data_IF_437473566777
#
_entry.id   IF_437473566777
#
_cell.length_a   1.000
_cell.length_b   1.000
_cell.length_c   1.000
_cell.angle_alpha   90.00
_cell.angle_beta   90.00
_cell.angle_gamma   90.00
#
_symmetry.space_group_name_H-M   'P 1'
#
loop_
_entity.id
_entity.type
_entity.pdbx_description
1 polymer ?
#
# COMPACT_ATOMS: atom_id res chain seq x y z
N UNK A 1 44.98 -8.78 13.05
CA UNK A 1 44.43 -9.93 11.92
C UNK A 1 42.84 -10.14 12.85
N UNK A 2 41.86 -9.26 12.63
CA UNK A 2 40.41 -8.84 13.21
C UNK A 2 39.83 -9.97 12.04
N UNK A 3 38.58 -11.12 12.58
CA UNK A 3 38.22 -12.43 11.72
C UNK A 3 37.19 -11.97 10.60
N UNK A 4 37.21 -12.42 9.66
CA UNK A 4 36.63 -11.90 8.33
C UNK A 4 34.85 -12.60 8.56
N UNK A 5 34.57 -13.02 9.74
CA UNK A 5 33.17 -13.40 10.17
C UNK A 5 32.12 -12.96 10.71
N UNK A 6 32.79 -12.01 11.21
CA UNK A 6 31.45 -10.69 11.87
C UNK A 6 30.13 -10.17 10.79
N UNK A 7 31.00 -10.19 9.27
CA UNK A 7 29.88 -9.46 8.35
C UNK A 7 29.01 -10.18 7.46
N UNK A 8 28.24 -11.39 8.06
CA UNK A 8 27.49 -12.73 7.22
C UNK A 8 26.63 -12.80 8.30
N UNK A 9 26.66 -12.63 9.42
CA UNK A 9 25.62 -12.88 10.04
C UNK A 9 24.54 -11.78 10.56
N UNK A 10 24.66 -10.50 10.01
CA UNK A 10 23.64 -9.64 10.50
C UNK A 10 21.99 -9.87 8.63
N UNK A 11 22.99 -10.15 7.98
CA UNK A 11 22.32 -10.30 6.42
C UNK A 11 21.13 -11.23 6.53
N UNK A 12 21.36 -12.46 7.31
CA UNK A 12 20.68 -13.79 8.20
C UNK A 12 19.56 -13.49 8.63
N UNK A 13 19.62 -11.96 9.26
CA UNK A 13 18.95 -11.98 10.54
C UNK A 13 17.50 -10.97 9.84
N UNK A 14 17.99 -10.39 8.68
CA UNK A 14 17.03 -8.99 8.43
C UNK A 14 15.56 -9.98 7.10
N UNK A 15 14.84 -9.44 7.52
CA UNK A 15 13.39 -9.95 6.13
C UNK A 15 13.98 -9.49 5.14
N UNK A 16 14.67 -10.76 4.22
CA UNK A 16 14.81 -10.09 3.09
C UNK A 16 13.98 -10.13 1.91
N UNK A 17 13.12 -9.74 2.05
CA UNK A 17 12.00 -9.35 1.04
C UNK A 17 11.41 -8.24 1.43
N UNK A 18 11.25 -7.21 0.07
CA UNK A 18 10.44 -6.34 0.07
C UNK A 18 8.36 -7.00 0.32
N UNK A 19 7.87 -6.68 0.96
CA UNK A 19 6.62 -6.55 1.19
C UNK A 19 5.89 -7.78 -0.54
N UNK A 20 6.04 -8.58 -0.30
CA UNK A 20 5.12 -9.62 -1.37
C UNK A 20 3.95 -9.06 -1.45
N UNK A 21 3.02 -8.02 -1.04
CA UNK A 21 1.72 -7.47 -1.05
C UNK A 21 2.11 -6.24 -1.30
N UNK A 22 1.14 -5.43 -1.94
CA UNK A 22 0.36 -4.21 -1.72
C UNK A 22 -1.16 -3.34 -1.73
N UNK A 23 -1.79 -2.56 -1.11
CA UNK A 23 -3.26 -2.15 -0.95
C UNK A 23 -2.79 -1.45 -2.68
N UNK A 24 -4.51 -1.44 -3.21
CA UNK A 24 -4.39 -1.25 -4.28
C UNK A 24 -6.48 -0.56 -4.01
N UNK A 25 -6.43 0.60 -4.18
CA UNK A 25 -8.20 1.45 -3.89
C UNK A 25 -8.07 1.62 -5.38
N UNK A 26 -9.71 1.53 -5.81
CA UNK A 26 -10.44 1.45 -6.54
C UNK A 26 -11.16 2.96 -6.25
N UNK A 27 -10.82 4.17 -6.50
CA UNK A 27 -12.15 5.09 -5.42
C UNK A 27 -13.73 5.05 -6.21
N UNK A 28 -13.73 4.58 -8.08
CA UNK A 28 -15.11 4.39 -8.63
C UNK A 28 -15.76 3.05 -8.10
N UNK A 29 -15.16 2.44 -7.88
CA UNK A 29 -15.77 0.96 -7.19
C UNK A 29 -15.96 1.11 -5.43
N UNK A 30 -15.56 1.86 -4.79
CA UNK A 30 -14.73 2.20 -3.11
C UNK A 30 -14.51 1.13 -2.41
N UNK A 31 -13.43 0.57 -2.99
CA UNK A 31 -13.14 -0.92 -3.11
C UNK A 31 -11.40 -0.30 -2.66
N UNK A 32 -10.72 -1.45 -1.59
CA UNK A 32 -9.05 -1.49 -0.83
C UNK A 32 -8.87 -2.92 -1.29
N UNK A 33 -8.20 -3.34 -2.13
CA UNK A 33 -8.26 -4.43 -2.36
C UNK A 33 -6.26 -4.93 -1.55
N UNK A 34 -6.42 -5.98 -0.91
CA UNK A 34 -4.99 -6.26 -0.55
C UNK A 34 -4.40 -7.70 -1.96
N UNK A 35 -3.26 -7.09 -2.64
CA UNK A 35 -2.86 -7.66 -3.92
C UNK A 35 -1.63 -8.43 -3.28
N UNK A 36 -1.14 -9.46 -3.99
CA UNK A 36 -0.08 -10.30 -3.41
C UNK A 36 0.57 -10.15 -4.82
N UNK A 37 2.21 -9.95 -4.88
CA UNK A 37 2.67 -9.78 -6.49
C UNK A 37 3.89 -11.14 -5.91
N UNK A 38 3.89 -12.09 -6.79
CA UNK A 38 4.52 -13.05 -7.02
C UNK A 38 6.04 -13.29 -7.82
N UNK A 39 6.83 -13.47 -7.57
CA UNK A 39 8.32 -13.31 -7.93
C UNK A 39 8.33 -13.36 -9.42
N UNK A 40 7.24 -14.13 -9.49
CA UNK A 40 7.44 -13.91 -11.40
C UNK A 40 6.25 -12.93 -12.15
N UNK A 41 6.41 -12.06 -11.16
CA UNK A 41 5.60 -10.37 -11.76
C UNK A 41 4.28 -11.02 -11.64
N UNK A 42 3.35 -11.50 -11.61
CA UNK A 42 1.78 -11.47 -11.55
C UNK A 42 1.41 -10.87 -10.41
N UNK A 43 0.14 -10.39 -10.03
CA UNK A 43 -0.54 -10.40 -9.30
C UNK A 43 -1.80 -10.94 -8.85
N UNK A 44 -2.08 -10.89 -7.80
CA UNK A 44 -3.18 -11.76 -7.48
C UNK A 44 -3.78 -10.77 -5.89
N UNK A 45 -5.39 -10.80 -6.15
CA UNK A 45 -6.06 -10.08 -4.95
C UNK A 45 -6.56 -11.39 -4.25
N UNK A 46 -6.11 -11.10 -3.12
CA UNK A 46 -5.91 -11.66 -1.80
C UNK A 46 -7.17 -11.37 -0.96
N UNK A 47 -7.46 -10.19 -0.77
CA UNK A 47 -8.89 -9.85 -0.08
C UNK A 47 -9.28 -8.42 -0.80
N UNK A 48 -10.41 -8.57 -0.43
CA UNK A 48 -11.08 -7.27 -0.99
C UNK A 48 -11.73 -6.77 0.56
N UNK A 49 -12.10 -5.16 0.24
CA UNK A 49 -12.80 -4.17 1.70
C UNK A 49 -13.56 -3.03 0.80
N UNK A 50 -14.62 -2.80 1.20
CA UNK A 50 -15.60 -1.63 1.08
C UNK A 50 -14.29 -0.51 1.83
N UNK A 51 -14.33 0.76 1.18
CA UNK A 51 -13.72 1.92 1.07
C UNK A 51 -14.32 2.99 0.96
N UNK A 52 -14.11 3.82 1.78
CA UNK A 52 -14.94 5.38 1.11
C UNK A 52 -13.41 6.54 1.54
N UNK A 53 -13.67 7.23 0.08
CA UNK A 53 -12.57 8.73 0.48
C UNK A 53 -13.11 9.85 0.39
N UNK A 54 -12.18 10.49 -0.19
CA UNK A 54 -12.67 12.14 -0.35
C UNK A 54 -14.06 11.95 -0.78
N UNK A 55 -14.96 13.34 -0.36
CA UNK A 55 -16.14 13.79 -0.66
C UNK A 55 -15.99 14.52 -2.37
N UNK A 56 -14.64 15.30 -2.32
CA UNK A 56 -14.68 15.60 -4.09
C UNK A 56 -14.28 13.79 -4.87
N UNK A 57 -14.77 13.87 -5.98
CA UNK A 57 -14.23 12.65 -7.12
C UNK A 57 -12.95 13.53 -7.71
N UNK A 58 -11.88 12.57 -8.12
CA UNK A 58 -11.09 13.14 -8.54
C UNK A 58 -9.96 12.84 -7.99
N UNK A 59 -8.84 13.25 -8.35
CA UNK A 59 -7.44 13.06 -8.39
C UNK A 59 -6.83 14.87 -7.66
N UNK A 60 -6.41 14.73 -6.62
CA UNK A 60 -6.68 15.65 -5.46
C UNK A 60 -5.28 16.48 -5.97
N UNK A 61 -5.30 17.75 -5.74
CA UNK A 61 -4.65 19.26 -6.49
C UNK A 61 -4.39 20.06 -5.34
N UNK A 62 -4.74 20.41 -4.40
CA UNK A 62 -4.83 21.34 -3.54
C UNK A 62 -5.35 20.71 -1.75
N UNK A 63 -4.29 21.74 -0.82
CA UNK A 63 -4.93 21.63 0.20
C UNK A 63 -6.50 22.00 0.27
N UNK A 64 -7.16 21.22 1.37
CA UNK A 64 -8.29 21.46 1.52
C UNK A 64 -9.44 21.24 0.59
N UNK A 65 -9.31 20.75 -0.75
CA UNK A 65 -9.88 20.25 -1.65
C UNK A 65 -10.88 19.30 -1.82
N UNK A 66 -10.43 18.19 -0.50
CA UNK A 66 -11.53 17.25 -0.31
C UNK A 66 -10.93 15.62 -1.48
N UNK A 67 -10.44 15.94 -1.80
CA UNK A 67 -9.91 14.89 -2.73
C UNK A 67 -9.37 13.78 -1.81
N UNK A 68 -9.18 12.56 -2.33
CA UNK A 68 -8.42 11.53 -2.23
C UNK A 68 -7.01 11.66 -3.59
N UNK A 69 -5.83 11.71 -2.82
CA UNK A 69 -4.52 11.93 -4.91
C UNK A 69 -5.49 10.57 -5.41
N UNK A 70 -4.54 10.23 -6.50
CA UNK A 70 -3.64 9.42 -6.99
C UNK A 70 -2.65 9.04 -7.88
N UNK A 71 -1.99 7.64 -7.16
CA UNK A 71 -1.07 7.54 -7.76
C UNK A 71 -0.18 6.26 -6.50
N UNK A 72 1.04 6.55 -6.44
CA UNK A 72 1.78 5.51 -5.63
C UNK A 72 2.51 5.86 -4.33
N UNK A 73 2.07 5.51 -3.37
CA UNK A 73 2.29 5.74 -2.34
C UNK A 73 2.35 4.91 -0.77
N UNK A 74 3.22 5.26 -0.02
CA UNK A 74 3.56 4.16 0.91
C UNK A 74 3.12 4.21 2.19
N UNK A 75 2.79 3.73 3.33
CA UNK A 75 2.72 4.01 4.69
C UNK A 75 4.20 4.17 5.30
N UNK A 76 4.04 5.24 6.32
CA UNK A 76 5.11 5.94 6.48
C UNK A 76 5.22 5.70 8.16
N UNK A 77 4.56 5.53 8.68
CA UNK A 77 3.92 4.85 10.02
C UNK A 77 2.54 5.21 10.09
N UNK A 78 2.19 4.11 11.76
CA UNK A 78 0.97 4.54 12.60
C UNK A 78 0.99 5.61 13.35
N UNK A 79 0.14 6.53 13.20
CA UNK A 79 -0.02 7.67 13.75
C UNK A 79 -0.80 6.64 15.16
N UNK A 80 0.02 7.70 16.49
CA UNK A 80 0.03 7.15 17.84
C UNK A 80 -0.83 8.00 18.86
N UNK A 81 -0.57 9.05 17.97
CA UNK A 81 -1.61 10.42 18.93
C UNK A 81 -2.69 10.25 19.20
N UNK A 82 -3.24 10.37 20.34
CA UNK A 82 -4.80 10.16 20.56
C UNK A 82 -5.66 11.43 19.53
N UNK A 83 -6.62 10.49 19.07
CA UNK A 83 -7.11 10.81 17.91
C UNK A 83 -8.67 10.91 17.84
N UNK A 84 -9.82 11.56 17.33
CA UNK A 84 -11.10 11.71 17.84
C UNK A 84 -11.75 10.06 16.98
N UNK A 85 -12.10 9.50 18.03
CA UNK A 85 -12.35 7.86 17.88
C UNK A 85 -13.55 7.74 16.84
N UNK A 86 -14.27 8.64 16.95
CA UNK A 86 -15.90 8.40 15.75
C UNK A 86 -15.08 8.73 14.44
N UNK A 87 -14.27 9.83 14.48
CA UNK A 87 -13.61 10.45 12.82
C UNK A 87 -12.37 9.47 12.11
N UNK A 88 -11.64 8.78 13.05
CA UNK A 88 -9.95 7.59 12.57
C UNK A 88 -10.28 6.54 13.33
N UNK A 89 -11.43 6.09 14.01
CA UNK A 89 -11.31 4.74 14.68
C UNK A 89 -9.97 4.86 15.27
N UNK A 90 -9.69 2.86 16.53
CA UNK A 90 -8.69 3.15 16.68
C UNK A 90 -6.96 2.88 15.78
N UNK A 91 -7.32 2.46 14.59
CA UNK A 91 -6.20 2.94 13.93
C UNK A 91 -5.62 3.94 12.46
N UNK A 92 -4.59 4.94 12.32
CA UNK A 92 -4.75 5.57 10.93
C UNK A 92 -3.76 5.26 10.76
N UNK A 93 -2.80 5.37 9.59
CA UNK A 93 -1.98 5.31 9.01
C UNK A 93 -1.54 6.31 8.27
N UNK A 94 -0.46 6.91 8.51
CA UNK A 94 -0.01 7.79 7.04
C UNK A 94 0.49 7.56 5.77
N UNK A 95 -0.03 8.35 4.72
CA UNK A 95 0.95 7.95 3.84
C UNK A 95 1.68 9.32 3.26
N UNK A 96 3.42 8.85 1.99
CA UNK A 96 3.69 9.71 2.02
C UNK A 96 3.40 10.96 1.15
N UNK A 97 1.92 11.44 0.85
CA UNK A 97 1.41 12.43 0.55
C UNK A 97 1.81 13.78 0.74
N UNK A 98 2.10 14.69 -0.02
CA UNK A 98 2.58 14.50 -1.51
C UNK A 98 3.87 14.00 -1.92
N UNK A 99 4.04 12.64 -2.90
CA UNK A 99 4.97 11.70 -3.65
C UNK A 99 5.98 12.83 -3.86
N UNK A 100 7.12 12.51 -5.33
CA UNK A 100 7.69 13.15 -6.12
C UNK A 100 6.90 13.54 -7.02
N UNK A 101 6.42 12.89 -7.33
CA UNK A 101 5.10 12.96 -8.70
C UNK A 101 4.52 14.27 -8.28
N UNK A 102 3.95 13.87 -7.45
CA UNK A 102 2.38 14.84 -7.24
C UNK A 102 3.15 16.28 -6.86
N UNK A 103 4.43 16.79 -6.16
CA UNK A 103 5.42 17.55 -5.72
C UNK A 103 5.97 18.00 -7.18
N UNK A 104 6.15 17.75 -8.17
CA UNK A 104 6.40 17.55 -9.64
C UNK A 104 5.21 18.66 -10.35
N UNK A 105 4.09 18.03 -10.20
CA UNK A 105 2.44 18.90 -10.43
C UNK A 105 2.51 19.64 -9.80
N UNK A 106 2.96 20.45 -8.51
CA UNK A 106 2.32 21.26 -8.21
C UNK A 106 1.26 21.19 -7.39
N UNK A 107 1.46 19.65 -7.03
CA UNK A 107 -0.22 19.47 -6.22
C UNK A 107 0.31 19.71 -4.40
N UNK A 108 -0.61 20.27 -3.33
CA UNK A 108 -0.37 20.56 -2.41
C UNK A 108 -1.13 19.91 -1.02
N UNK A 109 -0.70 20.24 0.20
CA UNK A 109 -1.17 19.97 1.44
C UNK A 109 -0.30 18.35 1.75
N UNK A 110 -1.28 17.76 3.14
CA UNK A 110 -0.49 16.73 3.60
C UNK A 110 -1.70 15.90 4.59
N UNK A 111 -1.35 15.12 4.88
CA UNK A 111 -2.09 14.35 6.24
C UNK A 111 -3.12 13.21 5.83
N UNK A 112 -2.55 12.70 4.68
CA UNK A 112 -3.92 12.03 3.70
C UNK A 112 -3.13 10.42 4.14
N UNK A 113 -4.36 9.82 5.21
CA UNK A 113 -4.25 8.41 5.95
C UNK A 113 -5.45 7.31 5.50
N UNK A 114 -4.34 6.10 5.87
CA UNK A 114 -5.56 5.39 5.48
C UNK A 114 -5.89 4.48 7.14
N UNK A 115 -7.41 4.78 7.18
CA UNK A 115 -7.79 4.58 8.52
C UNK A 115 -8.89 4.07 9.02
N UNK A 116 -9.46 3.63 9.80
CA UNK A 116 -10.84 3.53 10.11
C UNK A 116 -11.72 4.19 10.48
N UNK A 117 -13.39 4.16 10.98
CA UNK A 117 -14.37 5.00 11.84
C UNK A 117 -14.48 4.52 12.94
N UNK A 118 -15.07 4.99 13.71
CA UNK A 118 -15.73 4.44 15.00
C UNK A 118 -17.42 4.09 15.00
N UNK A 119 -17.65 4.46 13.63
CA UNK A 119 -19.01 3.61 13.35
C UNK A 119 -18.45 3.11 11.71
N UNK A 120 -19.90 2.34 11.60
CA UNK A 120 -19.55 1.68 9.82
C UNK A 120 -19.66 2.70 8.81
N UNK A 121 -18.80 2.36 8.11
CA UNK A 121 -18.45 3.39 6.68
C UNK A 121 -19.53 3.60 6.12
N UNK A 122 -20.81 2.99 5.94
CA UNK A 122 -21.80 3.00 5.11
C UNK A 122 -22.20 4.43 4.90
N UNK A 123 -22.18 4.31 3.52
CA UNK A 123 -22.71 5.73 3.22
C UNK A 123 -21.88 7.12 3.72
N UNK A 124 -21.08 7.46 4.06
CA UNK A 124 -20.07 7.93 4.49
C UNK A 124 -18.93 8.33 3.48
N UNK A 125 -18.18 9.88 3.88
CA UNK A 125 -17.37 9.91 2.93
C UNK A 125 -15.87 10.49 4.19
N UNK A 126 -14.19 11.11 3.35
CA UNK A 126 -14.11 11.57 4.17
C UNK A 126 -13.54 13.14 3.86
N UNK A 127 -12.35 13.46 3.94
CA UNK A 127 -11.93 15.01 3.50
C UNK A 127 -10.51 15.05 2.56
N UNK A 128 -10.68 13.74 2.34
CA UNK A 128 -9.59 13.28 1.43
C UNK A 128 -8.72 11.86 1.83
N UNK A 129 -8.92 11.33 2.90
CA UNK A 129 -8.45 10.12 3.35
C UNK A 129 -9.04 9.16 3.05
N UNK A 130 -8.74 7.84 2.95
CA UNK A 130 -8.80 6.61 2.82
C UNK A 130 -9.62 5.80 4.03
N UNK A 131 -10.85 5.52 3.83
CA UNK A 131 -11.46 4.72 5.38
C UNK A 131 -12.45 3.34 4.83
N UNK A 132 -11.69 2.21 6.26
CA UNK A 132 -12.42 0.65 6.10
C UNK A 132 -13.08 0.52 7.37
N UNK A 133 -13.99 -0.74 7.18
CA UNK A 133 -14.16 -0.66 8.71
C UNK A 133 -13.31 -1.18 9.25
N UNK A 134 -13.90 -0.68 10.89
CA UNK A 134 -13.06 -1.25 11.96
C UNK A 134 -12.53 -2.42 12.47
N UNK A 135 -13.52 -3.39 12.16
CA UNK A 135 -12.92 -4.79 12.16
C UNK A 135 -11.74 -5.27 11.44
N UNK A 136 -11.86 -4.86 9.46
CA UNK A 136 -11.11 -4.68 8.25
C UNK A 136 -9.25 -4.37 8.50
N UNK A 137 -9.35 -2.95 8.72
CA UNK A 137 -8.44 -2.18 9.26
C UNK A 137 -7.19 -3.07 10.34
N UNK A 138 -8.36 -3.62 11.51
CA UNK A 138 -7.38 -4.72 12.20
C UNK A 138 -6.78 -6.10 11.86
N UNK A 139 -7.83 -6.64 11.09
CA UNK A 139 -7.34 -7.71 10.04
C UNK A 139 -6.24 -7.66 9.54
N UNK A 140 -5.98 -6.12 8.80
CA UNK A 140 -4.80 -6.17 7.98
C UNK A 140 -3.52 -5.49 9.04
N UNK A 141 -3.79 -5.27 10.32
CA UNK A 141 -2.47 -4.79 10.69
C UNK A 141 -1.10 -5.07 10.80
N UNK A 142 -1.14 -6.50 10.54
CA UNK A 142 -0.14 -7.23 9.99
C UNK A 142 0.78 -6.68 8.62
N UNK A 143 0.04 -6.26 7.81
CA UNK A 143 0.45 -5.81 6.63
C UNK A 143 0.63 -4.14 6.20
N UNK A 144 -0.10 -3.48 7.19
CA UNK A 144 -0.37 -2.11 7.59
C UNK A 144 0.98 -1.26 8.14
N UNK A 145 2.39 -2.09 7.45
CA UNK A 145 3.59 -1.25 7.99
C UNK A 145 4.31 -0.51 7.33
N UNK A 146 5.15 0.28 7.77
CA UNK A 146 6.10 1.39 7.56
C UNK A 146 6.73 0.45 5.98
N UNK A 147 6.65 0.90 4.96
CA UNK A 147 7.09 0.66 3.52
C UNK A 147 5.57 0.15 2.94
N UNK A 148 4.68 -0.20 3.45
CA UNK A 148 3.38 -0.83 2.55
C UNK A 148 3.15 0.17 1.24
N UNK A 149 3.55 -0.64 0.00
CA UNK A 149 3.03 0.52 -1.16
C UNK A 149 1.23 0.21 -0.67
N UNK A 150 0.98 1.17 -1.05
CA UNK A 150 -0.85 1.58 -1.71
C UNK A 150 -0.81 2.49 -2.57
N UNK A 151 -1.10 1.72 -3.98
CA UNK A 151 -1.99 2.19 -5.18
C UNK A 151 -3.29 3.13 -4.71
N UNK A 152 -3.46 4.17 -5.31
CA UNK A 152 -4.83 5.06 -5.51
C UNK A 152 -4.87 5.10 -6.99
N UNK A 153 -6.48 4.67 -7.73
CA UNK A 153 -6.36 5.23 -8.27
C UNK A 153 -7.82 5.64 -8.62
N UNK A 154 -8.50 6.31 -9.77
CA UNK A 154 -10.15 6.21 -9.96
C UNK A 154 -10.49 5.14 -10.24
N UNK A 155 -9.95 3.98 -11.68
CA UNK A 155 -10.53 2.59 -11.72
C UNK A 155 -8.84 2.12 -11.96
N UNK A 156 -8.76 0.58 -11.20
CA UNK A 156 -8.01 -0.08 -11.30
C UNK A 156 -8.27 -1.17 -12.57
N UNK A 157 -9.60 -1.09 -13.40
CA UNK A 157 -9.77 -1.85 -14.67
C UNK A 157 -8.61 -1.24 -15.74
N UNK A 158 -7.22 -2.25 -16.12
CA UNK A 158 -6.11 -2.01 -16.82
C UNK A 158 -4.76 -1.35 -16.10
N UNK A 159 -4.66 -1.01 -14.56
CA UNK A 159 -3.72 -1.02 -13.69
C UNK A 159 -2.78 -2.34 -14.09
N UNK A 160 -1.47 -1.72 -14.52
CA UNK A 160 -0.85 -3.39 -15.74
C UNK A 160 -0.23 -4.18 -14.79
N UNK A 161 -0.24 -4.17 -13.53
CA UNK A 161 -0.44 -4.89 -12.39
C UNK A 161 -1.75 -5.46 -11.34
N UNK A 162 -2.56 -4.77 -11.40
CA UNK A 162 -3.60 -5.97 -11.17
C UNK A 162 -4.53 -6.56 -12.34
N UNK A 163 -4.64 -7.96 -12.24
CA UNK A 163 -5.44 -8.93 -12.67
C UNK A 163 -7.24 -8.60 -12.33
N UNK A 164 -8.08 -8.13 -13.79
CA UNK A 164 -9.46 -7.94 -13.56
C UNK A 164 -10.32 -8.59 -12.26
N UNK A 165 -10.75 -8.85 -11.61
CA UNK A 165 -11.84 -9.37 -10.57
C UNK A 165 -12.37 -10.06 -11.27
N UNK A 166 -13.01 -10.60 -12.47
CA UNK A 166 -13.63 -11.17 -13.22
C UNK A 166 -12.95 -12.46 -13.77
N UNK A 167 -11.49 -12.29 -13.37
CA UNK A 167 -10.47 -13.52 -13.30
C UNK A 167 -10.29 -14.24 -11.70
N UNK A 168 -10.78 -13.83 -11.14
CA UNK A 168 -10.73 -14.44 -9.48
C UNK A 168 -11.73 -16.11 -9.47
N UNK A 169 -11.39 -17.25 -9.46
CA UNK A 169 -11.89 -18.10 -9.09
C UNK A 169 -13.06 -17.79 -7.95
N UNK A 170 -14.25 -18.08 -7.93
CA UNK A 170 -14.88 -17.93 -7.01
C UNK A 170 -14.37 -19.36 -5.59
N UNK A 171 -14.97 -19.01 -4.60
CA UNK A 171 -14.05 -19.52 -3.58
C UNK A 171 -14.75 -20.74 -3.43
N UNK A 172 -14.60 -21.66 -4.05
CA UNK A 172 -15.04 -23.20 -3.74
C UNK A 172 -15.15 -23.32 -2.66
N UNK A 173 -16.64 -24.15 -2.09
CA UNK A 173 -17.59 -24.35 -1.40
C UNK A 173 -16.33 -25.12 0.24
N UNK A 174 -15.71 -25.38 -0.20
CA UNK A 174 -14.02 -25.71 0.22
C UNK A 174 -13.20 -25.51 0.91
N UNK A 175 -12.99 -24.24 0.93
CA UNK A 175 -11.55 -23.91 1.91
C UNK A 175 -11.57 -23.80 3.72
N UNK A 176 -12.36 -23.98 4.03
CA UNK A 176 -12.24 -24.61 5.31
C UNK A 176 -11.69 -25.69 5.84
N UNK A 177 -10.28 -26.25 5.54
CA UNK A 177 -9.47 -26.96 5.88
C UNK A 177 -8.29 -26.92 5.24
N UNK A 178 -7.18 -26.35 5.66
CA UNK A 178 -6.12 -27.19 5.98
C UNK A 178 -5.08 -25.88 6.79
N UNK A 179 -5.00 -25.52 7.73
CA UNK A 179 -3.47 -25.26 8.58
C UNK A 179 -2.76 -26.72 9.26
N UNK A 180 -1.37 -27.00 9.02
CA UNK A 180 -1.01 -28.14 9.05
C UNK A 180 -0.56 -27.72 11.32
N UNK A 181 -1.18 -28.57 11.66
CA UNK A 181 -1.52 -28.63 13.26
C UNK A 181 0.58 -29.22 13.55
N UNK A 182 0.81 -28.47 13.97
CA UNK A 182 2.10 -28.71 15.18
C UNK A 182 1.44 -29.39 16.41
N UNK A 183 1.73 -30.76 16.53
CA UNK A 183 1.38 -31.85 17.38
C UNK A 183 2.18 -30.87 18.89
N UNK A 184 1.53 -31.29 20.16
CA UNK A 184 1.83 -30.88 21.59
C UNK A 184 2.14 -30.23 22.21
N UNK A 185 0.91 -29.85 23.05
CA UNK A 185 1.65 -29.70 24.20
C UNK A 185 0.09 -30.19 25.38
N UNK A 186 -0.20 -31.01 26.04
CA UNK A 186 -1.25 -31.47 26.98
C UNK A 186 -1.84 -30.17 27.74
N UNK A 187 -3.47 -30.37 27.77
CA UNK A 187 -3.83 -29.18 28.46
C UNK A 187 -3.94 -29.85 30.04
N UNK A 188 -3.61 -28.76 30.95
CA UNK A 188 -3.75 -28.58 32.31
C UNK A 188 -5.45 -28.25 32.97
N UNK A 189 -6.12 -28.73 33.53
CA UNK A 189 -7.33 -28.54 33.77
C UNK A 189 -8.04 -27.59 34.50
N UNK A 190 -8.72 -26.69 34.25
CA UNK A 190 -9.31 -25.58 35.19
C UNK A 190 -10.32 -25.81 35.89
N UNK A 191 -10.00 -25.06 37.11
CA UNK A 191 -10.55 -25.63 38.78
C UNK A 191 -11.54 -24.49 38.31
N UNK A 192 -12.77 -24.77 39.38
CA UNK A 192 -14.11 -24.06 39.14
C UNK A 192 -14.26 -22.99 40.12
N UNK A 193 -15.03 -21.34 39.50
CA UNK A 193 -15.15 -20.83 40.74
C UNK A 193 -16.32 -20.87 41.29
N UNK A 194 -16.69 -20.66 42.52
CA UNK A 194 -17.75 -20.38 43.36
C UNK A 194 -19.05 -19.12 43.43
N UNK A 195 -19.92 -19.85 43.35
CA UNK A 195 -21.60 -19.67 42.98
C UNK A 195 -21.54 -18.50 44.08
N UNK A 196 -21.86 -17.13 43.77
CA UNK A 196 -22.97 -16.07 44.65
C UNK A 196 -23.90 -15.72 43.93
N UNK A 197 -25.25 -15.96 44.30
CA UNK A 197 -26.60 -15.61 43.74
C UNK A 197 -26.73 -13.94 44.50
N UNK A 198 -26.93 -12.94 43.61
CA UNK A 198 -28.41 -11.69 44.74
C UNK A 198 -29.12 -11.12 43.31
N UNK A 199 -30.22 -10.98 43.95
CA UNK A 199 -31.25 -10.69 43.36
C UNK A 199 -31.43 -9.20 42.31
N UNK A 200 -32.38 -9.26 41.35
CA UNK A 200 -33.50 -8.89 40.76
C UNK A 200 -34.19 -7.58 41.89
N UNK A 201 -34.41 -6.26 41.27
CA UNK A 201 -35.53 -6.13 40.76
C UNK A 201 -35.80 -4.69 39.78
N UNK A 202 -37.18 -4.98 38.71
CA UNK A 202 -37.58 -3.73 38.47
C UNK A 202 -37.59 -3.68 36.90
N UNK A 203 -38.38 -3.95 36.29
CA UNK A 203 -38.94 -3.41 34.77
C UNK A 203 -40.21 -2.14 34.88
N UNK A 204 -40.36 -1.37 34.16
CA UNK A 204 -41.45 -1.68 33.50
C UNK A 204 -41.59 -1.02 31.86
N UNK A 205 -42.33 -1.90 31.11
CA UNK A 205 -42.60 -1.54 29.73
C UNK A 205 -44.36 -1.06 30.04
N UNK A 206 -44.72 -0.76 28.66
CA UNK A 206 -45.28 -0.23 27.59
C UNK A 206 -45.70 0.71 27.42
N UNK A 207 -45.18 1.24 25.97
CA UNK A 207 -46.94 2.47 24.88
C UNK A 207 -46.62 1.97 23.48
N UNK A 208 -47.25 1.99 23.61
CA UNK A 208 -48.62 1.64 21.74
C UNK A 208 -48.05 2.73 21.04
N UNK A 209 -48.37 1.97 19.41
CA UNK A 209 -48.89 2.28 18.15
C UNK A 209 -49.04 3.60 17.55
N UNK A 210 -49.02 3.88 16.61
CA UNK A 210 -49.67 3.98 15.41
C UNK A 210 -49.06 3.63 14.15
N UNK A 211 -49.88 2.54 13.85
CA UNK A 211 -50.00 2.73 12.37
C UNK A 211 -50.17 3.63 11.26
N UNK A 212 -50.18 3.24 9.59
CA UNK A 212 -50.60 4.15 8.55
C UNK A 212 -49.59 3.00 7.08
N UNK A 213 -50.77 2.76 6.64
CA UNK A 213 -50.32 2.00 5.30
C UNK A 213 -50.91 2.88 4.09
N UNK A 214 -49.88 2.44 3.18
CA UNK A 214 -50.21 2.89 1.81
C UNK A 214 -49.94 1.48 0.88
N UNK A 215 -50.81 0.88 0.27
CA UNK A 215 -49.89 0.03 -1.21
C UNK A 215 -50.37 1.00 -2.02
N UNK A 216 -49.30 0.83 -2.67
CA UNK A 216 -49.30 0.40 -4.19
C UNK A 216 -48.89 -0.59 -5.24
N UNK A 217 -49.22 -1.46 -6.04
CA UNK A 217 -48.49 -2.54 -6.84
C UNK A 217 -48.24 -1.60 -8.52
N UNK A 218 -47.35 -2.21 -8.43
CA UNK A 218 -47.45 -2.83 -10.11
C UNK A 218 -46.31 -3.64 -10.44
N UNK A 219 -46.14 -4.75 -11.07
CA UNK A 219 -45.38 -5.86 -11.30
C UNK A 219 -45.11 -6.09 -12.80
N UNK A 220 -44.56 -7.13 -12.89
CA UNK A 220 -43.46 -6.60 -13.99
C UNK A 220 -43.31 -6.92 -15.67
N UNK A 221 -42.66 -6.58 -16.26
CA UNK A 221 -41.58 -6.90 -17.42
C UNK A 221 -40.61 -8.04 -18.04
N UNK A 222 -40.77 -9.23 -18.18
CA UNK A 222 -39.61 -9.78 -18.45
C UNK A 222 -39.24 -9.28 -19.92
N UNK A 223 -37.73 -9.39 -19.87
CA UNK A 223 -37.16 -9.54 -21.13
C UNK A 223 -35.78 -10.27 -20.77
N UNK A 224 -35.81 -11.21 -21.37
CA UNK A 224 -34.66 -12.04 -21.08
C UNK A 224 -33.54 -11.60 -21.99
N UNK A 225 -32.24 -11.80 -21.70
CA UNK A 225 -31.29 -11.58 -23.04
C UNK A 225 -30.30 -12.71 -22.82
N UNK A 226 -30.16 -12.52 -24.49
CA UNK A 226 -29.26 -13.78 -25.57
C UNK A 226 -27.85 -13.70 -24.10
N UNK A 227 -27.16 -15.20 -24.37
CA UNK A 227 -25.89 -15.36 -24.19
C UNK A 227 -25.11 -14.69 -25.56
N UNK A 228 -23.73 -13.88 -25.39
CA UNK A 228 -23.00 -14.19 -26.17
C UNK A 228 -21.94 -14.59 -25.41
N UNK A 229 -20.96 -14.94 -26.31
CA UNK A 229 -19.82 -15.58 -25.86
C UNK A 229 -18.69 -14.56 -25.48
N UNK A 230 -17.90 -14.88 -24.15
CA UNK A 230 -17.04 -14.07 -22.82
C UNK A 230 -15.69 -14.09 -24.39
N UNK A 231 -15.49 -12.37 -24.77
CA UNK A 231 -14.07 -12.61 -25.25
C UNK A 231 -13.22 -12.56 -24.41
N UNK A 232 -12.32 -13.59 -24.34
CA UNK A 232 -10.96 -13.80 -23.04
C UNK A 232 -10.18 -12.37 -23.65
N UNK A 233 -10.39 -11.74 -22.19
CA UNK A 233 -9.23 -10.70 -21.86
C UNK A 233 -7.85 -10.93 -22.55
N UNK A 234 -7.26 -9.98 -23.06
CA UNK A 234 -5.97 -10.42 -23.07
C UNK A 234 -5.01 -10.26 -21.95
N UNK A 235 -4.40 -11.07 -21.79
CA UNK A 235 -2.85 -11.50 -21.05
C UNK A 235 -1.74 -10.00 -21.33
N UNK A 236 -2.14 -9.18 -20.93
CA UNK A 236 -0.79 -7.90 -21.12
C UNK A 236 0.23 -8.64 -20.49
N UNK A 237 1.49 -8.58 -21.68
CA UNK A 237 2.20 -8.83 -21.50
C UNK A 237 2.54 -7.53 -21.04
N UNK A 238 4.28 -7.90 -19.58
CA UNK A 238 4.77 -6.78 -19.49
C UNK A 238 5.21 -5.17 -20.54
N UNK A 239 4.14 -3.99 -20.45
CA UNK A 239 4.75 -3.03 -20.83
C UNK A 239 6.27 -3.21 -21.46
N UNK A 240 6.33 -2.26 -22.57
CA UNK A 240 8.24 -2.07 -22.68
C UNK A 240 8.83 -1.30 -21.94
N UNK A 241 7.78 -0.17 -21.19
CA UNK A 241 8.14 0.40 -19.61
C UNK A 241 8.52 -0.15 -18.72
N UNK A 242 7.85 -1.17 -18.51
CA UNK A 242 8.38 -2.10 -17.13
C UNK A 242 9.73 -2.54 -16.97
N UNK A 243 10.29 -2.99 -18.12
CA UNK A 243 11.49 -3.70 -18.87
C UNK A 243 12.35 -2.33 -18.76
N UNK A 244 11.93 -1.69 -19.30
CA UNK A 244 13.11 0.01 -19.14
C UNK A 244 13.51 -0.06 -18.02
N UNK A 245 12.36 0.04 -17.17
CA UNK A 245 12.82 0.86 -15.93
C UNK A 245 13.34 -0.03 -14.53
N UNK A 246 12.70 -1.72 -14.78
CA UNK A 246 13.80 -2.54 -13.92
C UNK A 246 15.11 -2.49 -14.67
N UNK A 247 15.89 -2.88 -15.78
CA UNK A 247 16.92 -2.48 -16.01
C UNK A 247 17.91 -1.14 -15.73
N UNK A 248 17.09 0.32 -15.83
CA UNK A 248 17.39 1.18 -15.30
C UNK A 248 17.42 0.82 -13.85
N UNK A 249 16.36 0.29 -12.92
CA UNK A 249 16.92 0.38 -11.67
C UNK A 249 17.84 -0.62 -11.09
N UNK A 250 18.13 -1.56 -12.13
CA UNK A 250 19.13 -2.82 -11.91
C UNK A 250 20.54 -1.96 -12.40
N UNK A 251 20.52 -1.01 -12.90
CA UNK A 251 21.70 -0.18 -13.32
C UNK A 251 21.99 0.59 -12.37
N UNK A 252 21.05 1.31 -11.56
CA UNK A 252 21.25 2.04 -10.25
C UNK A 252 21.92 1.29 -9.35
N UNK A 253 21.17 0.53 -8.95
CA UNK A 253 21.60 -0.56 -8.06
C UNK A 253 23.61 -1.20 -8.21
N UNK A 254 23.94 -1.12 -9.41
CA UNK A 254 25.26 -1.65 -9.97
C UNK A 254 26.23 -0.49 -9.73
N UNK A 255 25.73 0.71 -10.01
CA UNK A 255 26.70 2.05 -9.92
C UNK A 255 27.28 2.75 -8.46
N UNK A 256 25.40 1.91 -7.50
CA UNK A 256 25.31 2.31 -6.00
C UNK A 256 26.55 1.30 -5.60
N UNK A 257 26.45 0.23 -5.66
CA UNK A 257 26.99 -0.90 -5.67
C UNK A 257 28.79 -0.86 -5.59
N UNK A 258 29.18 -0.40 -6.92
CA UNK A 258 30.61 0.21 -7.33
C UNK A 258 31.02 1.47 -6.86
N UNK A 259 29.86 2.11 -5.85
CA UNK A 259 30.45 3.43 -5.87
C UNK A 259 30.93 4.54 -7.08
N UNK A 260 29.83 4.57 -8.33
CA UNK A 260 30.16 4.72 -9.07
C UNK A 260 29.42 6.58 -9.68
N UNK A 261 29.98 7.41 -10.20
CA UNK A 261 29.27 8.65 -10.52
C UNK A 261 28.30 8.66 -11.21
N UNK A 262 28.40 7.19 -12.27
CA UNK A 262 27.53 7.18 -13.39
C UNK A 262 26.40 7.73 -12.87
N UNK A 263 26.11 7.10 -11.72
CA UNK A 263 24.71 7.04 -11.30
C UNK A 263 24.29 8.44 -11.26
N UNK A 264 24.24 9.80 -11.14
CA UNK A 264 24.34 10.97 -11.47
C UNK A 264 23.35 11.32 -12.48
N UNK A 265 23.84 10.29 -13.58
CA UNK A 265 22.99 10.67 -15.06
C UNK A 265 21.87 9.87 -14.79
N UNK A 266 21.34 9.11 -14.02
CA UNK A 266 20.03 8.50 -14.03
C UNK A 266 19.13 9.57 -13.42
N UNK A 267 19.39 10.93 -12.88
CA UNK A 267 18.37 11.43 -12.34
C UNK A 267 18.36 12.88 -12.99
N UNK A 268 16.90 13.09 -12.92
CA UNK A 268 16.48 14.37 -13.99
C UNK A 268 17.03 15.54 -13.19
N UNK A 269 18.07 16.44 -13.49
CA UNK A 269 18.71 17.32 -12.93
C UNK A 269 17.79 18.90 -12.72
N UNK A 270 16.71 19.03 -13.69
CA UNK A 270 16.06 19.79 -13.94
C UNK A 270 14.61 19.44 -13.34
N UNK A 271 14.13 18.40 -13.41
CA UNK A 271 12.80 18.14 -12.30
C UNK A 271 13.18 17.41 -10.66
N UNK A 272 14.17 17.09 -10.72
CA UNK A 272 15.01 16.47 -8.97
C UNK A 272 14.46 17.85 -8.05
N UNK A 273 14.97 18.89 -8.09
CA UNK A 273 14.85 19.66 -7.05
C UNK A 273 13.39 20.66 -6.57
N UNK A 274 12.29 20.38 -7.80
CA UNK A 274 10.82 20.46 -7.58
C UNK A 274 9.89 19.00 -6.82
N UNK A 275 10.92 17.90 -7.49
CA UNK A 275 10.14 16.80 -6.95
C UNK A 275 10.56 16.47 -5.39
N UNK A 276 11.74 16.42 -5.27
CA UNK A 276 12.55 15.51 -4.31
C UNK A 276 12.48 16.95 -3.15
N UNK A 277 12.29 18.01 -3.37
CA UNK A 277 12.87 19.42 -2.57
C UNK A 277 14.09 19.08 -1.91
N UNK A 278 15.14 18.79 -2.45
CA UNK A 278 16.60 18.62 -2.40
C UNK A 278 16.78 19.15 -4.33
N UNK A 279 18.28 20.21 -3.66
CA UNK A 279 18.75 20.67 -4.72
C UNK A 279 19.83 19.69 -5.22
N UNK A 280 19.99 19.69 -6.65
CA UNK A 280 20.85 18.66 -7.06
C UNK A 280 22.10 18.47 -6.63
N UNK A 281 22.26 19.27 -6.61
CA UNK A 281 24.35 19.61 -5.72
C UNK A 281 24.34 19.14 -4.28
N UNK A 282 22.52 19.43 -3.36
CA UNK A 282 22.97 18.72 -2.27
C UNK A 282 22.47 17.02 -2.37
N UNK A 283 21.74 16.44 -3.10
CA UNK A 283 21.88 15.01 -3.70
C UNK A 283 23.08 14.52 -3.85
N UNK A 284 24.22 14.77 -5.08
CA UNK A 284 25.33 14.34 -5.31
C UNK A 284 25.93 14.84 -4.26
N UNK A 285 26.41 15.42 -3.34
CA UNK A 285 26.99 15.59 -1.47
C UNK A 285 26.76 14.54 -0.90
N UNK A 286 25.22 14.06 -0.93
CA UNK A 286 24.69 13.42 -0.07
C UNK A 286 25.31 12.09 -0.77
N UNK A 287 25.20 11.87 -2.06
CA UNK A 287 25.69 10.31 -2.45
C UNK A 287 26.87 10.27 -2.50
N UNK A 288 27.84 10.94 -2.68
CA UNK A 288 29.02 11.33 -2.46
C UNK A 288 29.54 10.67 -0.96
N UNK A 289 28.84 11.47 0.28
CA UNK A 289 29.19 11.44 1.31
C UNK A 289 28.81 9.60 1.86
N UNK A 290 27.24 9.00 0.86
CA UNK A 290 26.98 7.27 1.52
C UNK A 290 28.08 6.85 0.83
N UNK A 291 28.53 6.93 -0.21
CA UNK A 291 29.56 6.25 -0.98
C UNK A 291 30.76 5.91 0.00
N UNK A 292 31.03 7.17 0.90
CA UNK A 292 32.37 7.17 1.58
C UNK A 292 32.04 6.40 3.32
N UNK A 293 30.66 6.39 3.59
CA UNK A 293 30.55 6.13 5.04
C UNK A 293 29.05 5.16 4.87
N UNK A 294 28.58 4.45 3.82
CA UNK A 294 27.64 3.05 4.11
C UNK A 294 28.91 1.94 3.82
N UNK A 295 29.06 1.39 4.66
CA UNK A 295 29.47 -0.29 5.08
C UNK A 295 28.56 -0.96 4.78
N UNK A 296 29.02 -2.34 4.30
CA UNK A 296 28.19 -3.71 4.18
C UNK A 296 26.62 -2.94 3.39
N UNK A 297 26.52 -2.41 2.59
CA UNK A 297 25.24 -2.08 1.53
C UNK A 297 25.32 -3.27 0.89
N UNK A 298 23.58 -3.67 1.34
CA UNK A 298 22.81 -4.40 0.74
C UNK A 298 21.87 -4.18 0.03
N UNK A 299 21.29 -4.37 -1.07
CA UNK A 299 20.52 -4.16 -2.34
C UNK A 299 19.75 -5.39 -2.86
N UNK A 300 18.64 -5.22 -2.08
CA UNK A 300 17.49 -6.70 -2.40
C UNK A 300 17.28 -6.66 -4.62
N UNK A 301 17.81 -7.34 -4.52
CA UNK A 301 17.63 -7.05 -6.54
C UNK A 301 16.71 -8.54 -7.15
N UNK A 302 16.37 -9.39 -5.81
CA UNK A 302 15.22 -10.31 -6.31
C UNK A 302 13.69 -9.96 -5.79
N UNK A 303 14.01 -8.58 -4.84
CA UNK A 303 12.88 -8.47 -4.21
C UNK A 303 12.32 -6.83 -4.83
N UNK A 304 12.76 -6.65 -6.16
CA UNK A 304 12.12 -5.48 -6.84
C UNK A 304 11.01 -5.65 -7.13
N UNK A 305 9.94 -4.73 -6.54
CA UNK A 305 8.69 -4.30 -7.31
C UNK A 305 8.82 -3.23 -7.93
N UNK A 306 7.93 -3.31 -9.58
CA UNK A 306 7.38 -1.93 -9.78
C UNK A 306 6.07 -1.52 -9.90
N UNK A 307 5.84 -0.61 -9.48
CA UNK A 307 4.34 0.26 -9.48
C UNK A 307 4.27 1.11 -10.41
N UNK A 308 3.03 1.02 -11.30
CA UNK A 308 2.67 2.12 -12.10
C UNK A 308 1.82 3.35 -11.12
N UNK A 309 2.19 4.52 -11.57
CA UNK A 309 1.31 5.87 -11.10
C UNK A 309 1.25 6.48 -12.66
N UNK A 310 0.04 7.20 -12.50
CA UNK A 310 -0.02 8.20 -13.52
C UNK A 310 1.16 8.87 -14.24
N UNK A 311 1.44 8.33 -15.56
CA UNK A 311 2.20 9.23 -16.42
C UNK A 311 4.04 8.60 -15.55
N UNK A 312 4.20 7.78 -14.45
CA UNK A 312 5.28 7.80 -13.70
C UNK A 312 5.45 6.05 -12.96
N UNK A 313 6.75 5.72 -12.64
CA UNK A 313 6.79 4.24 -12.20
C UNK A 313 7.74 4.23 -11.58
N UNK A 314 7.15 3.88 -10.35
CA UNK A 314 7.88 3.46 -8.83
C UNK A 314 8.78 2.12 -8.75
N UNK A 315 9.94 1.93 -8.60
CA UNK A 315 10.58 0.64 -8.05
C UNK A 315 11.45 1.02 -6.77
N UNK A 316 10.48 -0.04 -6.09
CA UNK A 316 11.07 -0.30 -4.72
C UNK A 316 11.76 -1.72 -4.66
N UNK A 317 12.51 -1.55 -3.29
CA UNK A 317 12.85 -2.67 -3.23
C UNK A 317 13.85 -2.75 -1.33
N UNK A 318 14.18 -3.66 -0.91
CA UNK A 318 15.21 -3.00 0.24
C UNK A 318 16.24 -2.85 0.18
N UNK A 319 16.82 -1.99 1.17
CA UNK A 319 18.14 -1.61 1.34
C UNK A 319 18.79 -1.53 2.70
N UNK A 320 19.60 -1.98 2.83
CA UNK A 320 20.24 -2.13 4.28
C UNK A 320 21.91 -1.83 3.89
N UNK A 321 22.27 -1.18 5.53
CA UNK A 321 23.61 -0.28 5.13
C UNK A 321 24.00 -0.43 6.96
N UNK A 322 25.25 -0.42 7.17
CA UNK A 322 25.97 -0.02 8.60
C UNK A 322 26.60 1.36 7.69
N UNK A 323 26.18 2.28 9.46
CA UNK A 323 26.90 3.75 9.00
C UNK A 323 27.12 3.91 10.62
N UNK A 324 28.50 4.01 10.96
CA UNK A 324 28.87 4.34 11.96
C UNK A 324 28.42 3.63 13.12
N UNK A 325 28.63 2.39 12.84
CA UNK A 325 28.07 0.92 13.46
C UNK A 325 27.08 0.68 13.91
N UNK A 326 25.82 1.67 13.40
CA UNK A 326 24.65 1.82 13.54
C UNK A 326 24.18 1.13 11.69
N UNK A 327 23.30 -0.07 11.92
CA UNK A 327 22.55 -1.05 11.12
C UNK A 327 21.32 -0.11 10.76
N UNK A 328 21.28 0.27 9.67
CA UNK A 328 19.97 0.80 8.42
C UNK A 328 19.13 -0.37 7.58
N UNK A 329 18.13 -0.48 7.95
CA UNK A 329 17.62 -1.32 7.35
C UNK A 329 15.80 -0.78 6.77
N UNK A 330 15.38 -0.89 5.34
CA UNK A 330 14.31 -0.23 5.35
C UNK A 330 13.47 -0.39 3.61
N UNK A 331 12.74 0.22 3.05
CA UNK A 331 12.26 0.22 1.86
C UNK A 331 13.03 1.57 1.29
N UNK A 332 13.80 1.30 0.27
CA UNK A 332 13.93 2.22 -1.02
C UNK A 332 13.15 2.37 -2.11
N UNK A 333 12.78 3.47 -2.63
CA UNK A 333 11.84 3.58 -3.66
C UNK A 333 12.67 4.83 -4.29
N UNK A 334 12.66 4.45 -5.77
CA UNK A 334 13.10 5.35 -7.03
C UNK A 334 11.94 5.94 -7.57
N UNK A 335 11.61 7.48 -7.97
CA UNK A 335 10.23 7.57 -8.65
C UNK A 335 11.11 7.65 -10.10
N UNK A 336 10.48 7.42 -11.00
CA UNK A 336 11.17 7.54 -12.47
C UNK A 336 9.72 8.21 -13.29
N UNK A 337 10.42 8.90 -14.21
CA UNK A 337 9.71 9.56 -15.49
C UNK A 337 9.82 9.55 -16.50
N UNK A 338 9.55 9.71 -18.06
CA UNK A 338 10.16 9.50 -18.89
C UNK A 338 10.08 11.14 -19.36
N UNK A 339 11.43 10.88 -19.91
CA UNK A 339 11.32 11.99 -20.58
C UNK A 339 10.66 12.70 -22.31
N UNK A 340 10.97 13.75 -22.87
CA UNK A 340 10.41 13.21 -24.30
C UNK A 340 10.38 12.60 -25.04
N UNK A 341 12.22 11.60 -25.37
CA UNK A 341 12.22 10.61 -26.16
C UNK A 341 12.00 9.14 -25.28
N UNK A 342 11.66 8.71 -24.16
CA UNK A 342 10.55 7.84 -23.30
C UNK A 342 11.98 7.30 -22.53
N UNK A 343 12.76 7.62 -22.64
CA UNK A 343 14.13 7.51 -21.48
C UNK A 343 13.54 7.94 -20.19
N UNK A 344 13.71 7.14 -19.08
CA UNK A 344 13.23 7.10 -17.38
C UNK A 344 14.40 7.54 -17.11
N UNK A 345 14.40 8.89 -16.09
CA UNK A 345 14.90 9.28 -15.27
C UNK A 345 14.40 9.51 -14.12
N UNK A 346 14.85 9.37 -12.96
CA UNK A 346 14.86 9.45 -11.46
C UNK A 346 14.41 10.92 -10.97
N UNK A 347 13.42 11.48 -10.55
CA UNK A 347 12.22 12.61 -10.62
C UNK A 347 12.92 13.08 -8.30
N UNK A 348 13.01 11.69 -7.94
CA UNK A 348 13.24 11.17 -6.65
C UNK A 348 13.27 10.06 -5.96
N UNK A 349 13.84 10.17 -4.82
CA UNK A 349 13.77 9.06 -4.26
C UNK A 349 13.01 9.04 -2.48
N UNK A 350 12.42 8.37 -1.99
CA UNK A 350 12.04 7.40 -0.96
C UNK A 350 12.39 6.53 0.11
N UNK A 351 12.97 7.10 1.40
CA UNK A 351 13.55 6.36 2.36
C UNK A 351 12.63 6.39 3.37
N UNK A 352 12.01 4.82 3.57
CA UNK A 352 11.44 4.12 4.69
C UNK A 352 11.88 3.18 5.62
N UNK A 353 12.43 3.98 6.56
CA UNK A 353 13.07 3.01 7.88
C UNK A 353 11.98 2.21 8.63
N UNK A 354 12.49 1.02 8.28
CA UNK A 354 11.67 -0.19 9.35
C UNK A 354 12.52 -0.37 10.87
#
# INVERSE_FOLDING_TARGET
MLPAQASADWTARLPSHTPDYFLAADKSRRLLFQVEQTVDGKAAVTRQFDCIHGRVEGDKQKEGDLRTPEGVYFITHKITQQLDFMEYGPHAFNLNYPNPADRLRGKTGSGIWLHSKGQPITGLTTRGCMAIDQHEITDLLSVLVPGTPVVIAEHLDGAPFVRPLASLPEPGPDSSSVLPRSDRLSPLSPASPPSTEDELPGSPAPLTEHTETAQSSLSPTETTPGSSPAAAAPQTAPSGDDEKVLRQTLRWMDDRMRRSENIFSMYDRENYPRASREKFSALRKRLRSDFRRQEDLFLDRDGIRLLAGPGYWVSCFIKSYQRRGQYHHGLQALYWMPDEVGEFHIIGEVWINN
#
